data_IF_520238857035
#
_entry.id   IF_520238857035
#
_cell.length_a   1.000
_cell.length_b   1.000
_cell.length_c   1.000
_cell.angle_alpha   90.00
_cell.angle_beta   90.00
_cell.angle_gamma   90.00
#
_symmetry.space_group_name_H-M   'P 1'
#
loop_
_entity.id
_entity.type
_entity.pdbx_description
1 polymer ?
#
# COMPACT_ATOMS: atom_id res chain seq x y z
N UNK A 1 -27.66 21.41 -10.45
CA UNK A 1 -26.52 21.09 -11.46
C UNK A 1 -26.88 20.26 -12.50
N UNK A 2 -27.00 20.26 -13.43
CA UNK A 2 -27.17 19.24 -14.55
C UNK A 2 -26.12 17.96 -14.66
N UNK A 3 -27.10 16.69 -14.80
CA UNK A 3 -26.39 15.74 -14.69
C UNK A 3 -25.24 15.49 -15.80
N UNK A 4 -24.53 15.11 -15.61
CA UNK A 4 -23.50 14.68 -16.65
C UNK A 4 -24.12 13.53 -17.60
N UNK A 5 -25.14 12.98 -17.36
CA UNK A 5 -25.39 11.83 -17.58
C UNK A 5 -25.88 11.53 -18.86
N UNK A 6 -26.04 13.13 -19.29
CA UNK A 6 -27.02 12.34 -20.68
C UNK A 6 -26.65 11.62 -21.47
N UNK A 7 -25.17 11.20 -21.89
CA UNK A 7 -24.51 11.15 -22.85
C UNK A 7 -24.22 9.65 -23.21
N UNK A 8 -24.10 9.10 -21.84
CA UNK A 8 -23.30 7.76 -22.11
C UNK A 8 -24.06 6.48 -22.91
N UNK A 9 -25.22 6.85 -22.99
CA UNK A 9 -26.15 6.07 -23.94
C UNK A 9 -25.66 5.68 -25.40
N UNK A 10 -24.62 6.67 -25.43
CA UNK A 10 -24.14 6.95 -27.18
C UNK A 10 -22.93 6.16 -27.15
N UNK A 11 -22.27 6.44 -25.90
CA UNK A 11 -20.61 6.31 -26.05
C UNK A 11 -20.81 4.40 -26.05
N UNK A 12 -20.09 4.24 -27.44
CA UNK A 12 -19.93 2.73 -27.38
C UNK A 12 -18.46 1.88 -27.40
N UNK A 13 -17.89 2.85 -27.27
CA UNK A 13 -16.38 2.46 -27.00
C UNK A 13 -15.90 2.16 -25.63
N UNK A 14 -15.45 0.94 -25.27
CA UNK A 14 -15.33 0.66 -24.15
C UNK A 14 -14.55 1.49 -23.19
N UNK A 15 -13.41 2.14 -24.07
CA UNK A 15 -12.41 3.34 -23.25
C UNK A 15 -12.89 4.27 -22.96
N UNK A 16 -14.14 4.88 -23.67
CA UNK A 16 -14.86 6.22 -23.11
C UNK A 16 -16.24 5.66 -22.68
N UNK A 17 -16.55 4.31 -22.05
CA UNK A 17 -17.51 4.21 -20.51
C UNK A 17 -16.13 4.13 -19.54
N UNK A 18 -15.07 3.59 -19.85
CA UNK A 18 -14.28 3.68 -18.41
C UNK A 18 -13.91 4.71 -17.97
N UNK A 19 -13.42 5.67 -18.79
CA UNK A 19 -13.00 6.97 -18.51
C UNK A 19 -14.00 7.38 -18.08
N UNK A 20 -15.56 7.55 -18.18
CA UNK A 20 -16.90 7.89 -17.91
C UNK A 20 -17.47 7.87 -16.47
N UNK A 21 -17.13 6.14 -16.62
CA UNK A 21 -17.20 5.75 -14.68
C UNK A 21 -15.97 6.01 -14.14
N UNK A 22 -15.21 6.12 -14.39
CA UNK A 22 -14.30 7.16 -13.53
C UNK A 22 -14.54 8.38 -13.17
N UNK A 23 -15.24 9.16 -14.31
CA UNK A 23 -15.22 10.81 -13.66
C UNK A 23 -16.42 10.50 -13.25
N UNK A 24 -17.51 10.41 -12.96
CA UNK A 24 -18.76 10.07 -12.68
C UNK A 24 -18.33 9.69 -10.90
N UNK A 25 -17.58 8.70 -11.04
CA UNK A 25 -17.72 8.34 -9.00
C UNK A 25 -16.46 9.25 -8.90
N UNK A 26 -15.57 9.63 -9.32
CA UNK A 26 -14.82 11.35 -8.94
C UNK A 26 -15.80 12.80 -8.98
N UNK A 27 -17.02 12.24 -9.02
CA UNK A 27 -17.62 13.30 -8.97
C UNK A 27 -18.81 13.11 -7.58
N UNK A 28 -18.76 11.53 -7.13
CA UNK A 28 -19.76 10.72 -6.47
C UNK A 28 -21.13 10.51 -7.21
N UNK A 29 -21.47 10.57 -8.08
CA UNK A 29 -22.07 10.30 -8.94
C UNK A 29 -22.66 8.62 -9.22
N UNK A 30 -22.45 7.78 -8.02
CA UNK A 30 -22.31 6.22 -7.53
C UNK A 30 -23.10 5.54 -8.19
N UNK A 31 -24.77 6.27 -8.52
CA UNK A 31 -25.80 5.72 -9.42
C UNK A 31 -25.67 5.44 -10.91
N UNK A 32 -24.40 6.58 -11.21
CA UNK A 32 -24.43 6.72 -12.47
C UNK A 32 -23.45 5.60 -12.90
N UNK A 33 -22.34 5.69 -12.30
CA UNK A 33 -20.94 4.98 -12.19
C UNK A 33 -21.83 3.44 -11.74
N UNK A 34 -22.91 2.69 -11.46
CA UNK A 34 -23.04 1.51 -11.13
C UNK A 34 -23.98 1.07 -12.27
N UNK A 35 -24.78 2.51 -13.52
CA UNK A 35 -25.50 2.00 -14.59
C UNK A 35 -24.13 2.28 -15.65
N UNK A 36 -23.33 3.01 -15.80
CA UNK A 36 -21.87 2.76 -16.30
C UNK A 36 -21.15 1.30 -16.90
N UNK A 37 -20.66 0.90 -15.51
CA UNK A 37 -19.64 0.05 -15.06
C UNK A 37 -20.34 -1.57 -15.56
N UNK A 38 -21.42 -1.65 -15.42
CA UNK A 38 -22.70 -2.62 -15.43
C UNK A 38 -23.00 -2.58 -17.05
N UNK A 39 -22.81 -1.53 -18.50
CA UNK A 39 -22.93 -1.52 -19.10
C UNK A 39 -21.45 -1.95 -20.00
N UNK A 40 -20.60 -1.59 -19.11
CA UNK A 40 -19.23 -2.23 -19.54
C UNK A 40 -19.49 -3.89 -20.03
N UNK A 41 -19.53 -4.19 -18.36
CA UNK A 41 -19.91 -5.55 -18.22
C UNK A 41 -20.97 -6.40 -19.01
N UNK A 42 -21.88 -5.88 -19.87
CA UNK A 42 -22.80 -6.04 -20.66
C UNK A 42 -21.90 -6.75 -21.71
N UNK A 43 -20.88 -6.13 -22.18
CA UNK A 43 -19.91 -6.43 -22.99
C UNK A 43 -18.67 -7.59 -22.84
N UNK A 44 -18.12 -7.02 -21.34
CA UNK A 44 -17.08 -8.20 -21.36
C UNK A 44 -17.56 -8.34 -19.78
N UNK A 45 -18.17 -9.54 -19.34
CA UNK A 45 -18.70 -9.76 -18.08
C UNK A 45 -17.11 -10.34 -17.18
N UNK A 46 -16.36 -10.54 -17.55
CA UNK A 46 -15.15 -10.46 -16.60
C UNK A 46 -13.88 -9.22 -17.28
N UNK A 47 -14.28 -8.45 -17.13
CA UNK A 47 -13.65 -6.95 -16.56
C UNK A 47 -13.66 -6.86 -15.48
N UNK A 48 -12.45 -7.35 -14.96
CA UNK A 48 -11.40 -7.10 -13.77
C UNK A 48 -11.81 -5.60 -13.20
N UNK A 49 -11.59 -4.77 -13.86
CA UNK A 49 -11.25 -3.30 -14.05
C UNK A 49 -13.07 -2.80 -13.66
N UNK A 50 -13.75 -2.92 -14.57
CA UNK A 50 -15.17 -2.69 -14.42
C UNK A 50 -15.71 -3.28 -13.26
N UNK A 51 -15.91 -4.74 -12.89
CA UNK A 51 -16.20 -5.19 -11.69
C UNK A 51 -15.79 -4.46 -10.21
N UNK A 52 -14.40 -4.25 -10.58
CA UNK A 52 -14.15 -3.59 -8.94
C UNK A 52 -14.37 -2.41 -9.58
N UNK A 53 -14.70 -1.67 -10.13
CA UNK A 53 -14.80 -0.44 -10.06
C UNK A 53 -16.58 -0.51 -9.58
N UNK A 54 -17.47 -1.33 -10.01
CA UNK A 54 -19.16 -1.40 -10.14
C UNK A 54 -19.23 -2.26 -8.24
N UNK A 55 -18.01 -2.73 -7.99
CA UNK A 55 -17.87 -2.91 -6.41
C UNK A 55 -18.04 -1.97 -5.71
N UNK A 56 -16.82 -1.13 -5.70
CA UNK A 56 -16.41 0.54 -4.94
C UNK A 56 -17.51 1.12 -5.05
N UNK A 57 -18.65 1.81 -6.09
CA UNK A 57 -19.58 2.13 -5.93
C UNK A 57 -21.26 1.39 -5.25
N UNK A 58 -21.24 0.22 -5.31
CA UNK A 58 -21.94 -0.05 -4.53
C UNK A 58 -21.49 0.31 -3.25
N UNK A 59 -20.48 -0.44 -2.55
CA UNK A 59 -19.95 -0.09 -1.34
C UNK A 59 -19.91 1.72 -0.55
N UNK A 60 -19.79 2.82 -2.04
CA UNK A 60 -19.88 3.80 -1.56
C UNK A 60 -21.65 4.07 -1.26
N UNK A 61 -22.24 3.58 -2.27
CA UNK A 61 -24.04 3.69 -1.60
C UNK A 61 -24.21 2.87 -0.48
N UNK A 62 -23.86 1.99 0.15
CA UNK A 62 -24.30 1.47 1.13
C UNK A 62 -24.82 0.03 0.61
N UNK A 63 -24.55 -0.16 -0.30
CA UNK A 63 -25.36 -1.39 -1.07
C UNK A 63 -24.52 -2.61 -0.85
N UNK A 64 -24.05 -3.12 0.78
CA UNK A 64 -22.98 -4.16 1.18
C UNK A 64 -23.23 -5.33 0.33
N UNK A 65 -24.56 -5.96 0.04
CA UNK A 65 -24.58 -7.26 -0.08
C UNK A 65 -24.58 -7.14 -1.38
N UNK A 66 -24.77 -6.28 -2.30
CA UNK A 66 -24.00 -6.12 -3.82
C UNK A 66 -22.58 -5.99 -3.84
N UNK A 67 -22.28 -5.25 -2.88
CA UNK A 67 -20.94 -5.11 -3.28
C UNK A 67 -20.18 -6.38 -2.55
N UNK A 68 -20.37 -6.98 -1.87
CA UNK A 68 -19.87 -8.58 -1.80
C UNK A 68 -19.99 -9.64 -2.77
N UNK A 69 -21.20 -9.57 -3.08
CA UNK A 69 -21.27 -10.51 -4.33
C UNK A 69 -20.26 -10.14 -5.85
N UNK A 70 -19.95 -8.60 -5.67
CA UNK A 70 -19.60 -8.47 -6.84
C UNK A 70 -17.90 -8.81 -6.58
N UNK A 71 -17.33 -8.42 -5.29
CA UNK A 71 -16.02 -8.87 -4.78
C UNK A 71 -16.15 -10.40 -4.66
N UNK A 72 -16.72 -11.35 -4.46
CA UNK A 72 -16.49 -12.70 -4.77
C UNK A 72 -16.72 -13.12 -5.93
N UNK A 73 -17.05 -12.52 -6.75
CA UNK A 73 -16.91 -12.39 -8.37
C UNK A 73 -16.25 -12.14 -9.02
N UNK A 74 -15.23 -10.98 -8.25
CA UNK A 74 -13.64 -10.92 -8.72
C UNK A 74 -12.72 -11.57 -8.38
N UNK A 75 -13.14 -12.40 -6.83
CA UNK A 75 -12.10 -13.42 -6.50
C UNK A 75 -12.37 -14.93 -7.25
N UNK A 76 -13.78 -15.22 -7.59
CA UNK A 76 -13.64 -16.51 -8.43
C UNK A 76 -12.92 -16.12 -9.97
N UNK A 77 -12.54 -15.22 -10.24
CA UNK A 77 -11.99 -14.92 -11.47
C UNK A 77 -9.91 -14.50 -11.42
N UNK A 78 -10.14 -13.77 -10.03
CA UNK A 78 -8.54 -13.75 -9.85
C UNK A 78 -8.27 -13.47 -8.21
N UNK A 79 -8.09 -15.02 -7.68
CA UNK A 79 -8.32 -15.59 -6.23
C UNK A 79 -7.57 -14.05 -5.52
N UNK A 80 -6.02 -13.43 -6.21
CA UNK A 80 -5.29 -13.12 -5.85
C UNK A 80 -5.50 -11.53 -5.69
N UNK A 81 -6.80 -10.87 -6.33
CA UNK A 81 -7.04 -9.70 -6.43
C UNK A 81 -7.37 -8.83 -5.20
N UNK A 82 -6.07 -7.83 -4.62
CA UNK A 82 -5.95 -7.38 -3.36
C UNK A 82 -7.23 -5.91 -3.43
N UNK A 83 -7.66 -5.23 -4.77
CA UNK A 83 -8.34 -4.60 -4.33
C UNK A 83 -9.94 -5.15 -3.93
N UNK A 84 -10.19 -6.50 -4.51
CA UNK A 84 -11.37 -7.22 -4.12
C UNK A 84 -11.27 -7.88 -2.61
N UNK A 85 -9.95 -8.12 -2.12
CA UNK A 85 -9.75 -8.67 -0.37
C UNK A 85 -9.94 -7.79 0.50
N UNK A 86 -9.03 -6.59 0.06
CA UNK A 86 -9.21 -5.20 0.71
C UNK A 86 -11.09 -4.74 1.00
N UNK A 87 -11.15 -4.70 -0.16
CA UNK A 87 -12.60 -3.95 -0.20
C UNK A 87 -13.80 -4.90 0.93
N UNK A 88 -13.39 -6.50 0.03
CA UNK A 88 -14.26 -7.61 0.96
C UNK A 88 -14.57 -7.37 2.75
N UNK A 89 -12.99 -7.47 3.11
CA UNK A 89 -12.98 -7.10 4.26
C UNK A 89 -13.38 -5.93 4.81
N UNK A 90 -13.30 -4.73 4.36
CA UNK A 90 -13.61 -3.50 4.90
C UNK A 90 -15.07 -3.66 4.66
N UNK A 91 -16.33 -4.24 3.85
CA UNK A 91 -17.67 -4.66 4.17
C UNK A 91 -17.86 -5.34 4.96
N UNK A 92 -16.96 -6.48 5.66
CA UNK A 92 -17.25 -7.80 6.56
C UNK A 92 -17.12 -6.83 7.49
N UNK A 93 -16.08 -5.84 8.14
CA UNK A 93 -15.99 -5.29 9.05
C UNK A 93 -17.36 -4.08 9.19
N UNK A 94 -17.53 -3.39 8.68
CA UNK A 94 -19.08 -2.86 8.83
C UNK A 94 -20.53 -3.27 9.05
N UNK A 95 -20.52 -4.96 8.87
CA UNK A 95 -21.52 -5.50 8.87
C UNK A 95 -21.17 -6.39 10.51
N UNK A 96 -19.89 -6.01 10.88
CA UNK A 96 -19.55 -6.57 12.62
C UNK A 96 -19.67 -5.48 13.68
N UNK A 97 -19.92 -3.84 13.04
CA UNK A 97 -19.95 -2.81 13.84
C UNK A 97 -21.09 -2.51 14.44
N UNK A 98 -21.81 -3.68 15.07
CA UNK A 98 -22.82 -3.17 16.21
C UNK A 98 -22.70 -4.00 17.65
N UNK A 99 -21.73 -4.72 17.53
CA UNK A 99 -21.12 -5.12 19.18
C UNK A 99 -19.88 -5.47 19.08
N UNK A 100 -18.92 -4.42 19.22
CA UNK A 100 -17.34 -4.60 19.97
C UNK A 100 -16.81 -3.42 20.20
N UNK A 101 -16.75 -3.20 21.57
CA UNK A 101 -15.75 -2.21 21.90
C UNK A 101 -14.29 -2.40 21.81
N UNK A 102 -13.73 -1.90 20.40
CA UNK A 102 -12.39 -2.11 20.43
C UNK A 102 -11.95 -0.64 19.76
N UNK A 103 -11.71 -0.01 20.42
CA UNK A 103 -11.13 1.68 20.41
C UNK A 103 -9.26 1.04 20.05
N UNK A 104 -9.58 0.40 18.66
CA UNK A 104 -8.31 0.80 18.27
C UNK A 104 -8.05 1.96 17.90
N UNK A 105 -7.55 3.20 18.29
CA UNK A 105 -7.09 4.62 17.90
C UNK A 105 -5.99 3.63 17.02
N UNK A 106 -6.30 3.72 15.93
CA UNK A 106 -5.25 3.81 14.72
C UNK A 106 -4.86 5.42 14.91
N UNK A 107 -3.90 5.54 15.74
CA UNK A 107 -3.17 6.86 15.26
C UNK A 107 -3.20 7.32 13.87
N UNK A 108 -3.46 8.19 13.53
CA UNK A 108 -3.35 8.40 12.11
C UNK A 108 -2.25 9.43 11.98
N UNK A 109 -1.23 8.67 12.08
CA UNK A 109 -0.24 9.64 11.84
C UNK A 109 -0.15 10.29 10.86
N UNK A 110 0.39 10.99 10.02
CA UNK A 110 0.01 11.93 9.22
C UNK A 110 0.84 11.06 8.18
N UNK A 111 0.89 10.56 7.21
CA UNK A 111 1.65 9.98 6.15
C UNK A 111 2.84 11.02 5.50
N UNK A 112 2.85 12.09 5.79
CA UNK A 112 3.63 12.91 4.91
C UNK A 112 4.68 12.95 6.42
N UNK A 113 4.38 13.09 7.57
CA UNK A 113 5.46 12.95 8.80
C UNK A 113 6.57 11.81 8.70
N UNK A 114 5.72 10.97 8.49
CA UNK A 114 6.05 9.19 8.01
C UNK A 114 7.43 9.08 7.36
N UNK A 115 6.91 9.50 6.21
CA UNK A 115 7.63 9.51 5.00
C UNK A 115 8.64 10.58 4.70
N UNK A 116 9.33 11.15 5.49
CA UNK A 116 10.60 12.37 5.41
C UNK A 116 11.59 11.73 5.27
N UNK A 117 11.97 12.02 3.99
CA UNK A 117 13.09 11.89 3.63
C UNK A 117 14.61 12.50 3.99
N UNK A 118 15.18 11.81 4.71
CA UNK A 118 16.47 12.48 5.02
C UNK A 118 17.69 11.57 4.66
N UNK A 119 18.78 12.18 3.93
CA UNK A 119 19.72 11.81 3.20
C UNK A 119 20.80 10.78 4.14
N UNK A 120 21.15 9.98 4.24
CA UNK A 120 22.17 8.90 5.14
C UNK A 120 21.05 8.24 6.27
N UNK A 121 19.96 8.97 6.45
CA UNK A 121 18.80 8.26 7.62
C UNK A 121 18.26 7.76 7.39
N UNK A 122 17.24 7.94 6.22
CA UNK A 122 16.18 7.31 5.45
C UNK A 122 16.53 6.69 4.43
N UNK A 123 15.59 4.93 4.23
CA UNK A 123 15.81 4.15 2.66
C UNK A 123 14.31 3.96 2.45
N UNK A 124 13.73 3.31 1.37
CA UNK A 124 12.55 2.90 0.52
C UNK A 124 13.32 1.45 0.37
N UNK A 125 13.19 0.57 0.80
CA UNK A 125 13.19 -0.25 0.05
C UNK A 125 12.41 -1.84 -0.18
N UNK A 126 12.37 -2.61 -1.13
CA UNK A 126 11.61 -3.89 -1.51
C UNK A 126 11.80 -5.27 -0.62
N UNK A 127 11.18 -5.58 0.03
CA UNK A 127 11.10 -6.86 0.95
C UNK A 127 11.50 -7.96 -0.37
N UNK A 128 11.98 -8.78 -0.02
CA UNK A 128 12.27 -10.23 -0.53
C UNK A 128 11.48 -11.71 0.32
N UNK A 129 11.03 -12.43 -0.57
CA UNK A 129 10.38 -13.69 0.20
C UNK A 129 9.02 -13.22 0.91
N UNK A 130 8.37 -12.37 -0.16
CA UNK A 130 6.84 -11.68 0.90
C UNK A 130 6.25 -13.32 1.13
N UNK A 131 5.25 -12.83 2.42
CA UNK A 131 4.39 -13.43 2.90
C UNK A 131 3.13 -13.60 1.75
N UNK A 132 2.58 -14.26 1.82
CA UNK A 132 0.98 -14.83 0.96
C UNK A 132 0.14 -13.32 0.97
N UNK A 133 -0.76 -13.40 -0.52
CA UNK A 133 -1.23 -12.30 -1.00
C UNK A 133 -2.55 -11.95 0.35
N UNK A 134 -2.84 -13.33 0.84
CA UNK A 134 -3.97 -12.95 2.33
C UNK A 134 -3.68 -12.02 2.90
N UNK A 135 -2.52 -12.20 3.24
CA UNK A 135 -1.69 -11.12 4.97
C UNK A 135 -1.26 -10.19 3.82
N UNK A 136 -0.38 -9.71 2.80
CA UNK A 136 -0.20 -8.68 2.29
C UNK A 136 -2.06 -7.48 2.51
N UNK A 137 -2.96 -8.27 1.83
CA UNK A 137 -3.94 -7.50 1.46
C UNK A 137 -4.62 -6.44 3.21
N UNK A 138 -4.21 -6.70 4.43
CA UNK A 138 -4.35 -6.44 5.48
C UNK A 138 -3.90 -5.24 5.89
N UNK A 139 -2.69 -5.20 5.30
CA UNK A 139 -1.71 -3.83 5.83
C UNK A 139 -1.77 -2.41 4.54
N UNK A 140 -1.55 -1.41 5.99
CA UNK A 140 -2.27 -0.24 5.21
C UNK A 140 -0.75 0.31 4.92
N UNK A 141 -0.61 1.61 4.08
CA UNK A 141 -0.10 2.48 4.06
C UNK A 141 0.80 2.91 5.63
N UNK A 142 2.00 3.51 6.26
CA UNK A 142 2.28 4.40 7.01
C UNK A 142 1.99 3.13 8.49
N UNK A 143 0.93 1.90 8.26
CA UNK A 143 1.39 0.78 9.17
C UNK A 143 2.81 0.87 9.86
N UNK A 144 3.21 0.77 11.29
CA UNK A 144 4.00 0.47 12.03
C UNK A 144 5.02 -0.82 12.08
N UNK A 145 6.00 -0.99 11.61
CA UNK A 145 6.53 -2.76 11.61
C UNK A 145 8.02 -2.48 12.25
N UNK A 146 7.96 -3.58 12.60
CA UNK A 146 8.84 -4.72 13.10
C UNK A 146 10.20 -5.44 12.07
N UNK A 147 11.12 -5.07 12.26
CA UNK A 147 12.78 -4.82 11.92
C UNK A 147 12.80 -6.43 13.44
N UNK A 148 13.36 -7.76 13.05
CA UNK A 148 13.63 -8.76 13.77
C UNK A 148 14.80 -9.05 13.02
N UNK A 149 16.09 -8.99 13.97
CA UNK A 149 17.23 -9.52 13.85
C UNK A 149 17.57 -10.98 13.88
N UNK A 150 17.74 -11.54 12.89
CA UNK A 150 18.65 -13.31 12.68
C UNK A 150 19.86 -13.00 12.60
N UNK A 151 20.57 -14.46 12.55
CA UNK A 151 21.99 -14.27 12.65
C UNK A 151 22.44 -13.76 11.67
N UNK A 152 22.26 -14.09 10.43
CA UNK A 152 22.45 -13.39 8.89
C UNK A 152 21.57 -13.02 7.99
N UNK A 153 20.15 -12.52 9.04
CA UNK A 153 19.26 -11.75 7.64
C UNK A 153 18.60 -10.84 8.76
N UNK A 154 17.89 -10.37 8.24
CA UNK A 154 16.55 -9.68 9.20
C UNK A 154 15.18 -9.91 8.63
N UNK A 155 14.38 -10.13 9.30
CA UNK A 155 12.59 -10.48 8.92
C UNK A 155 12.34 -9.26 9.07
N UNK A 156 11.10 -8.95 8.35
CA UNK A 156 10.30 -7.70 9.02
C UNK A 156 8.35 -8.67 9.35
N UNK A 157 7.80 -7.87 10.20
CA UNK A 157 6.69 -8.40 11.03
C UNK A 157 5.83 -7.46 10.88
N UNK A 158 4.84 -7.69 11.40
CA UNK A 158 3.83 -6.51 11.93
C UNK A 158 3.96 -6.45 13.73
N UNK A 159 3.36 -5.67 13.85
CA UNK A 159 3.22 -5.05 15.44
C UNK A 159 2.90 -6.72 16.21
N UNK A 160 1.68 -7.18 15.66
CA UNK A 160 1.39 -8.55 16.07
C UNK A 160 2.14 -10.08 16.00
N UNK A 161 3.39 -9.74 15.63
CA UNK A 161 4.58 -10.86 15.10
C UNK A 161 3.85 -11.30 13.65
N UNK A 162 2.99 -10.95 12.89
CA UNK A 162 2.90 -11.75 11.66
C UNK A 162 4.35 -11.26 10.30
N UNK A 163 4.50 -12.67 10.20
CA UNK A 163 5.80 -12.17 9.12
C UNK A 163 4.99 -11.78 8.03
N UNK A 164 6.16 -10.71 6.80
CA UNK A 164 5.44 -10.00 5.76
C UNK A 164 6.76 -10.30 4.55
N UNK A 165 8.12 -10.29 5.01
CA UNK A 165 9.10 -10.56 4.42
C UNK A 165 10.35 -10.75 4.48
N UNK A 166 11.44 -10.26 4.34
CA UNK A 166 12.80 -10.10 4.92
C UNK A 166 13.73 -9.21 3.81
N UNK A 167 14.97 -8.27 4.24
CA UNK A 167 15.41 -7.44 3.84
C UNK A 167 16.53 -8.18 2.83
N UNK A 168 16.66 -7.19 1.54
CA UNK A 168 18.03 -8.27 1.06
C UNK A 168 19.46 -8.01 1.83
N UNK A 169 20.37 -9.10 1.82
CA UNK A 169 21.75 -9.41 2.65
C UNK A 169 22.38 -8.68 2.83
N UNK A 170 22.47 -8.24 2.06
CA UNK A 170 23.65 -6.79 1.90
C UNK A 170 23.49 -5.68 2.68
N UNK A 171 21.87 -5.62 2.60
CA UNK A 171 21.43 -4.04 3.71
C UNK A 171 21.31 -4.66 5.66
N UNK A 172 21.02 -6.31 5.19
CA UNK A 172 20.47 -6.82 6.23
C UNK A 172 21.60 -6.84 7.08
N UNK A 173 22.97 -7.61 6.74
CA UNK A 173 24.08 -7.31 7.44
C UNK A 173 24.83 -6.07 7.48
N UNK A 174 24.31 -5.19 7.21
CA UNK A 174 24.82 -3.43 7.36
C UNK A 174 23.90 -3.17 8.37
N UNK A 175 22.37 -3.24 8.76
CA UNK A 175 21.76 -2.90 9.56
C UNK A 175 22.02 -3.58 11.18
N UNK A 176 22.06 -5.07 10.87
CA UNK A 176 22.64 -6.16 11.93
C UNK A 176 24.02 -5.65 13.14
N UNK A 177 25.06 -4.85 11.93
CA UNK A 177 26.11 -4.47 12.70
C UNK A 177 25.66 -2.73 13.12
N UNK A 178 24.93 -2.62 12.65
CA UNK A 178 24.58 -0.66 13.56
C UNK A 178 23.67 -1.11 14.63
N UNK A 179 22.62 -2.04 14.12
CA UNK A 179 21.77 -2.41 16.06
C UNK A 179 22.69 -2.92 16.70
N UNK A 180 23.62 -3.86 16.95
CA UNK A 180 24.41 -4.00 17.21
C UNK A 180 25.67 -3.20 17.83
N UNK A 181 25.85 -1.72 17.25
CA UNK A 181 26.56 -1.23 17.94
C UNK A 181 25.69 0.15 18.31
N UNK A 182 24.54 0.10 18.75
CA UNK A 182 23.80 0.74 19.62
C UNK A 182 22.78 1.62 18.79
N UNK A 183 22.80 1.66 17.37
CA UNK A 183 21.74 1.93 16.45
C UNK A 183 20.35 1.95 16.60
N UNK A 184 19.54 2.66 16.67
CA UNK A 184 18.10 2.47 16.23
C UNK A 184 17.11 2.74 15.06
N UNK A 185 15.90 1.99 15.14
CA UNK A 185 15.58 2.27 13.57
C UNK A 185 13.88 2.09 13.43
N UNK A 186 13.52 2.48 13.04
CA UNK A 186 11.97 2.29 12.70
C UNK A 186 11.66 2.53 11.34
N UNK A 187 10.43 1.59 11.23
CA UNK A 187 10.10 0.59 10.05
C UNK A 187 8.74 1.00 9.41
N UNK A 188 8.37 1.29 8.26
CA UNK A 188 6.73 1.60 8.44
C UNK A 188 6.08 1.32 6.80
N UNK A 189 5.53 0.70 6.50
CA UNK A 189 4.64 -0.10 5.42
C UNK A 189 4.30 1.77 4.19
N UNK A 190 5.29 1.78 3.34
CA UNK A 190 5.18 2.67 2.59
C UNK A 190 4.49 2.27 0.83
N UNK A 191 4.61 1.14 0.93
CA UNK A 191 3.42 0.26 -0.29
C UNK A 191 3.48 -0.85 -0.28
N UNK A 192 2.20 -1.30 -0.68
CA UNK A 192 1.67 -2.94 -0.53
C UNK A 192 1.23 -3.01 -2.12
N UNK A 193 2.01 -4.39 -2.66
CA UNK A 193 1.35 -4.74 -4.06
C UNK A 193 1.27 -6.18 -3.56
N UNK A 194 0.73 -6.98 -5.01
CA UNK A 194 0.77 -8.17 -4.87
C UNK A 194 2.35 -8.90 -4.90
N UNK A 195 3.17 -8.32 -6.14
CA UNK A 195 4.42 -9.16 -5.53
C UNK A 195 5.98 -8.13 -4.92
N UNK A 196 4.85 -7.17 -4.46
CA UNK A 196 6.13 -5.68 -3.83
C UNK A 196 5.50 -5.53 -2.82
N UNK A 197 6.17 -5.41 -1.81
CA UNK A 197 6.00 -4.86 -0.79
C UNK A 197 7.36 -3.83 -0.13
N UNK A 198 7.34 -2.66 -0.08
CA UNK A 198 7.70 -1.37 -0.22
C UNK A 198 7.64 -1.04 1.21
N UNK A 199 9.08 -0.86 1.63
CA UNK A 199 8.97 -0.25 3.57
C UNK A 199 9.78 0.49 2.98
N UNK A 200 9.77 1.93 4.46
CA UNK A 200 10.23 2.81 4.69
C UNK A 200 10.65 2.69 6.35
N UNK A 201 12.12 2.41 6.26
CA UNK A 201 13.12 2.74 7.52
C UNK A 201 14.07 3.83 7.56
N UNK A 202 13.85 4.19 9.05
CA UNK A 202 14.37 5.25 9.37
C UNK A 202 14.89 4.78 10.30
N UNK A 203 16.61 6.16 10.58
CA UNK A 203 17.28 6.04 11.54
C UNK A 203 16.94 7.07 12.68
N UNK A 204 16.28 6.74 14.17
CA UNK A 204 16.20 7.48 14.95
C UNK A 204 17.31 7.58 15.68
N UNK A 205 18.14 6.98 16.02
CA UNK A 205 18.99 7.23 16.86
C UNK A 205 20.24 6.79 16.51
N UNK A 206 21.16 7.20 16.55
CA UNK A 206 22.88 6.83 15.76
C UNK A 206 23.56 6.94 17.07
N UNK A 207 24.47 5.66 17.58
CA UNK A 207 25.34 5.57 18.05
C UNK A 207 26.44 6.47 18.06
N UNK A 208 27.44 6.43 19.18
CA UNK A 208 28.86 7.40 19.00
C UNK A 208 29.92 6.53 18.19
N UNK A 209 29.84 5.69 18.24
CA UNK A 209 30.63 4.16 17.32
C UNK A 209 30.57 4.97 15.56
N UNK A 210 28.96 5.07 15.22
CA UNK A 210 28.66 5.06 13.94
C UNK A 210 28.48 6.92 13.63
N UNK A 211 29.12 7.85 14.44
CA UNK A 211 28.83 9.00 13.99
C UNK A 211 28.92 9.64 12.70
N UNK A 212 30.12 9.34 12.03
CA UNK A 212 30.49 9.93 10.91
C UNK A 212 30.45 8.45 9.66
N UNK A 213 29.47 7.58 9.81
CA UNK A 213 28.70 6.80 8.99
C UNK A 213 27.40 6.73 8.73
N UNK A 214 27.24 7.39 7.82
CA UNK A 214 25.19 7.32 7.06
C UNK A 214 24.96 5.64 7.44
N UNK A 215 23.96 5.22 7.80
CA UNK A 215 22.95 4.48 7.64
C UNK A 215 22.58 3.68 6.39
N UNK A 216 22.42 4.64 5.19
CA UNK A 216 22.06 4.41 4.26
C UNK A 216 23.04 5.71 3.14
N UNK A 217 24.15 4.80 2.29
CA UNK A 217 24.35 5.51 1.53
C UNK A 217 23.34 5.60 0.01
N UNK A 218 23.46 7.78 -0.45
CA UNK A 218 22.88 7.89 -1.23
C UNK A 218 23.19 8.10 -2.66
N UNK A 219 23.10 7.26 -2.95
CA UNK A 219 23.90 6.67 -4.74
C UNK A 219 23.61 7.94 -5.34
N UNK A 220 22.35 9.04 -5.26
CA UNK A 220 22.08 10.08 -6.13
C UNK A 220 23.06 11.07 -6.33
N UNK A 221 23.89 11.24 -5.36
CA UNK A 221 25.00 12.72 -5.02
C UNK A 221 26.40 11.90 -5.22
N UNK A 222 26.63 12.16 -6.73
CA UNK A 222 28.01 11.88 -7.13
C UNK A 222 29.21 12.90 -6.50
N UNK A 223 28.71 14.36 -6.04
CA UNK A 223 29.56 15.35 -5.48
C UNK A 223 29.73 15.14 -4.27
N UNK A 224 29.71 14.14 -4.02
CA UNK A 224 30.47 14.34 -2.65
C UNK A 224 31.58 13.14 -1.96
N UNK A 225 32.04 13.15 -3.50
CA UNK A 225 33.41 12.49 -3.82
C UNK A 225 34.77 13.01 -3.67
N UNK A 226 34.17 14.31 -4.32
CA UNK A 226 35.61 15.08 -4.21
C UNK A 226 36.29 15.86 -3.88
N UNK A 227 37.15 15.20 -2.77
CA UNK A 227 38.06 16.37 -1.80
C UNK A 227 39.03 17.36 -2.62
N UNK A 228 38.43 18.33 -2.24
CA UNK A 228 39.48 19.80 -2.44
C UNK A 228 40.95 19.55 -2.52
N UNK A 229 41.43 19.27 -3.57
CA UNK A 229 42.40 19.37 -4.19
C UNK A 229 42.50 20.93 -3.89
N UNK A 230 43.62 20.99 -2.97
CA UNK A 230 44.32 22.24 -2.49
C UNK A 230 45.59 22.79 -3.44
N UNK A 231 44.99 23.42 -4.74
CA UNK A 231 46.48 24.14 -5.11
C UNK A 231 47.08 24.93 -3.90
N UNK A 232 48.65 24.26 -3.82
CA UNK A 232 49.80 24.95 -3.32
C UNK A 232 50.26 25.68 -4.86
#
# INVERSE_FOLDING_TARGET
>A
MPSIVADWQNITSKEGLSQLAIKTALSGQWDDAVKINKKILKTDTTDINALNRLGHAYTSLGQKNKAQKIYKQILALDPYNIIALKNMEKVARQNGQSNGNGNIQKETNNPSAVFLYEPGKTKTINLLNLAPPTVLCSLNCGDKISLNPKKHAMTITTSDGIYLGALPDDLAHKLLTFMAGGNKYEAYIKSVGLKVLSIFIREIFRSEKFFNQPSFQDKRNPYLGEKEHTWA
#
